data_IF_445931589168
#
_entry.id   IF_445931589168
#
_cell.length_a   1.000
_cell.length_b   1.000
_cell.length_c   1.000
_cell.angle_alpha   90.00
_cell.angle_beta   90.00
_cell.angle_gamma   90.00
#
_symmetry.space_group_name_H-M   'P 1'
#
loop_
_entity.id
_entity.type
_entity.pdbx_description
1 polymer ?
#
# COMPACT_ATOMS: atom_id res chain seq x y z
N UNK A 1 19.14 27.33 28.21
CA UNK A 1 20.00 26.30 29.01
C UNK A 1 19.41 25.08 29.13
N UNK A 2 19.42 24.22 29.27
CA UNK A 2 19.20 22.68 30.03
C UNK A 2 19.18 21.52 28.39
N UNK A 3 19.81 21.35 28.26
CA UNK A 3 20.00 20.14 26.95
C UNK A 3 19.48 18.68 27.32
N UNK A 4 19.26 17.80 26.51
CA UNK A 4 18.95 16.32 27.34
C UNK A 4 17.66 15.89 26.95
N UNK A 5 17.05 14.87 26.06
CA UNK A 5 16.30 13.98 25.67
C UNK A 5 16.34 13.50 24.53
N UNK A 6 17.25 13.33 23.89
CA UNK A 6 17.43 11.89 22.71
C UNK A 6 17.25 10.72 23.74
N UNK A 7 15.79 10.54 23.44
CA UNK A 7 15.54 8.66 23.48
C UNK A 7 15.06 8.18 22.17
N UNK A 8 16.16 8.47 21.62
CA UNK A 8 16.04 7.06 20.59
C UNK A 8 16.34 5.95 20.91
N UNK A 9 15.67 5.26 21.73
CA UNK A 9 15.34 3.96 22.37
C UNK A 9 15.06 2.93 21.02
N UNK A 10 15.71 2.76 20.13
CA UNK A 10 15.51 1.82 18.87
C UNK A 10 15.85 0.36 19.86
N UNK A 11 14.79 0.09 20.65
CA UNK A 11 14.49 -0.94 20.52
C UNK A 11 14.13 -2.11 19.61
N UNK A 12 14.79 -2.90 18.95
CA UNK A 12 14.42 -4.29 18.42
C UNK A 12 13.35 -3.53 16.87
N UNK A 13 13.24 -3.57 15.55
CA UNK A 13 12.70 -3.79 15.06
C UNK A 13 12.41 -4.73 14.68
N UNK A 14 11.42 -5.26 15.69
CA UNK A 14 10.03 -6.32 14.98
C UNK A 14 8.67 -5.07 14.91
N UNK A 15 8.93 -3.60 14.50
CA UNK A 15 7.53 -3.66 14.05
C UNK A 15 6.85 -4.91 13.73
N UNK A 16 5.66 -5.22 13.72
CA UNK A 16 5.00 -5.94 13.02
C UNK A 16 4.38 -5.31 11.77
N UNK A 17 5.04 -6.23 10.57
CA UNK A 17 5.32 -5.64 9.04
C UNK A 17 4.00 -4.53 9.27
N UNK A 18 4.38 -3.11 9.26
CA UNK A 18 2.98 -2.09 9.30
C UNK A 18 2.31 -2.46 8.47
N UNK A 19 0.77 -2.92 8.94
CA UNK A 19 -0.50 -3.18 8.12
C UNK A 19 -0.64 -3.26 6.99
N UNK A 20 -0.35 -2.00 6.36
CA UNK A 20 -0.41 -1.53 4.93
C UNK A 20 0.42 -2.64 4.10
N UNK A 21 1.71 -3.16 4.61
CA UNK A 21 2.67 -3.77 3.57
C UNK A 21 2.08 -5.48 3.68
N UNK A 22 1.46 -6.02 5.02
CA UNK A 22 0.74 -7.27 5.11
C UNK A 22 0.02 -7.40 4.35
N UNK A 23 -1.40 -6.35 4.32
CA UNK A 23 -2.32 -6.07 3.42
C UNK A 23 -1.77 -6.26 1.85
N UNK A 24 -0.61 -5.59 1.13
CA UNK A 24 -0.30 -5.47 -0.05
C UNK A 24 0.54 -6.83 -0.28
N UNK A 25 1.34 -7.49 0.70
CA UNK A 25 1.87 -9.05 0.35
C UNK A 25 0.53 -9.87 0.41
N UNK A 26 -0.52 -9.86 1.56
CA UNK A 26 -2.10 -11.03 1.00
C UNK A 26 -2.56 -10.39 -0.66
N UNK A 27 -2.40 -8.95 -0.89
CA UNK A 27 -3.79 -9.20 -2.41
C UNK A 27 -2.23 -9.75 -3.89
N UNK A 28 -1.00 -9.70 -3.35
CA UNK A 28 -0.42 -9.96 -4.33
C UNK A 28 -0.72 -11.36 -4.25
N UNK A 29 -0.88 -12.06 -3.32
CA UNK A 29 -1.14 -13.77 -3.20
C UNK A 29 -2.59 -14.06 -3.45
N UNK A 30 -3.61 -13.37 -3.48
CA UNK A 30 -4.72 -13.32 -3.92
C UNK A 30 -5.60 -13.62 -4.99
N UNK A 31 -5.85 -14.64 -5.04
CA UNK A 31 -6.31 -15.16 -6.80
C UNK A 31 -8.09 -14.56 -7.05
N UNK A 32 -8.72 -13.59 -6.28
CA UNK A 32 -9.30 -12.91 -6.21
C UNK A 32 -9.42 -11.52 -6.29
N UNK A 33 -9.65 -11.21 -7.54
CA UNK A 33 -9.09 -9.63 -8.02
C UNK A 33 -9.91 -8.67 -6.89
N UNK A 34 -11.06 -9.34 -6.58
CA UNK A 34 -11.91 -8.56 -5.70
C UNK A 34 -11.28 -8.03 -4.84
N UNK A 35 -11.48 -9.28 -3.73
CA UNK A 35 -10.48 -9.11 -2.41
C UNK A 35 -9.42 -8.19 -2.71
N UNK A 36 -8.18 -8.80 -3.93
CA UNK A 36 -6.81 -8.34 -4.07
C UNK A 36 -7.25 -6.90 -3.83
N UNK A 37 -8.16 -6.45 -4.59
CA UNK A 37 -8.15 -4.67 -4.73
C UNK A 37 -8.65 -4.53 -3.23
N UNK A 38 -9.74 -4.87 -2.32
CA UNK A 38 -9.81 -4.30 -0.93
C UNK A 38 -8.94 -4.53 -0.27
N UNK A 39 -7.68 -5.64 -0.59
CA UNK A 39 -6.63 -5.35 0.42
C UNK A 39 -5.79 -4.09 -0.19
N UNK A 40 -5.86 -3.81 -1.40
CA UNK A 40 -4.97 -2.50 -1.87
C UNK A 40 -5.39 -1.70 -1.32
N UNK A 41 -7.07 -1.06 -1.43
CA UNK A 41 -7.88 -0.30 -1.07
C UNK A 41 -7.42 0.09 0.70
N UNK A 42 -7.01 -1.01 1.28
CA UNK A 42 -6.59 -0.34 3.30
C UNK A 42 -5.11 -0.24 3.22
N UNK A 43 -4.35 -0.88 2.04
CA UNK A 43 -3.02 -0.58 1.86
C UNK A 43 -2.19 0.87 1.34
N UNK A 44 -3.56 1.29 0.55
CA UNK A 44 -3.59 3.04 -0.06
C UNK A 44 -4.01 3.77 1.36
N UNK A 45 -5.03 3.39 1.79
CA UNK A 45 -5.23 4.45 3.14
C UNK A 45 -4.34 4.58 4.11
N UNK A 46 -3.58 3.64 4.10
CA UNK A 46 -2.66 3.50 5.09
C UNK A 46 -1.78 3.77 5.00
N UNK A 47 -1.04 3.90 4.10
CA UNK A 47 0.03 4.11 3.11
C UNK A 47 0.41 4.69 1.90
N UNK A 48 0.06 5.53 1.19
CA UNK A 48 -0.12 6.30 -0.41
C UNK A 48 1.54 5.69 -0.61
N UNK A 49 1.49 4.72 -1.80
CA UNK A 49 3.11 4.04 -2.77
C UNK A 49 2.42 4.05 -4.19
N UNK A 50 3.22 4.33 -4.78
CA UNK A 50 3.16 4.02 -6.50
C UNK A 50 2.77 2.62 -6.47
N UNK A 51 3.85 1.64 -5.82
CA UNK A 51 3.37 0.22 -6.09
C UNK A 51 2.28 -0.48 -6.11
N UNK A 52 1.92 0.52 -4.94
CA UNK A 52 0.36 -0.27 -4.93
C UNK A 52 -0.94 0.21 -6.21
N UNK A 53 -0.77 1.21 -5.67
CA UNK A 53 -1.67 2.04 -7.06
C UNK A 53 -1.28 0.85 -8.34
N UNK A 54 -0.22 0.91 -9.14
CA UNK A 54 0.03 0.11 -10.02
C UNK A 54 -0.15 -1.40 -9.73
N UNK A 55 -0.60 -1.74 -8.73
CA UNK A 55 -1.09 -3.32 -8.35
C UNK A 55 -2.48 -3.26 -8.65
N UNK A 56 -3.24 -1.89 -7.76
CA UNK A 56 -4.56 -2.24 -8.06
C UNK A 56 -4.94 -2.05 -9.34
N UNK A 57 -4.66 -1.02 -10.03
CA UNK A 57 -4.65 -0.80 -11.46
C UNK A 57 -4.49 -1.74 -12.72
N UNK A 58 -3.66 -2.98 -12.29
CA UNK A 58 -3.71 -4.26 -13.26
C UNK A 58 -4.61 -5.17 -12.64
N UNK A 59 -5.60 -4.79 -11.55
CA UNK A 59 -6.31 -5.81 -11.66
C UNK A 59 -7.71 -4.95 -12.06
N UNK A 60 -8.22 -3.99 -11.86
CA UNK A 60 -8.86 -3.13 -12.56
C UNK A 60 -8.81 -3.33 -13.68
N UNK A 61 -8.02 -3.05 -14.51
CA UNK A 61 -7.75 -3.68 -15.88
C UNK A 61 -8.53 -5.29 -16.31
N UNK A 62 -7.99 -6.08 -15.62
CA UNK A 62 -8.23 -7.65 -15.86
C UNK A 62 -9.91 -7.44 -15.54
N UNK A 63 -10.52 -6.95 -14.72
CA UNK A 63 -11.96 -6.57 -14.39
C UNK A 63 -12.31 -5.93 -15.36
N UNK A 64 -11.82 -5.83 -16.85
CA UNK A 64 -12.20 -4.30 -17.56
C UNK A 64 -12.84 -3.04 -16.89
N UNK A 65 -12.29 -2.41 -16.19
CA UNK A 65 -12.17 -1.03 -15.72
C UNK A 65 -10.96 -0.24 -16.01
N UNK A 66 -10.95 -0.22 -16.96
CA UNK A 66 -9.81 0.80 -17.63
C UNK A 66 -9.56 2.38 -16.88
N UNK A 67 -10.71 2.50 -16.89
CA UNK A 67 -10.97 4.38 -16.57
C UNK A 67 -10.11 4.22 -15.33
N UNK A 68 -10.85 3.35 -13.91
CA UNK A 68 -10.40 3.28 -12.94
C UNK A 68 -8.85 2.81 -12.51
N UNK A 69 -8.10 1.83 -13.61
CA UNK A 69 -6.97 1.82 -13.76
C UNK A 69 -6.23 2.81 -13.83
N UNK A 70 -6.26 3.33 -15.03
CA UNK A 70 -5.66 4.60 -15.16
C UNK A 70 -6.05 5.92 -14.50
N UNK A 71 -6.56 5.98 -13.51
CA UNK A 71 -6.48 7.06 -12.22
C UNK A 71 -5.82 6.45 -11.50
N UNK A 72 -5.74 5.23 -10.82
CA UNK A 72 -5.05 4.58 -10.46
C UNK A 72 -3.24 4.93 -10.89
N UNK A 73 -2.94 4.49 -12.22
CA UNK A 73 -1.63 5.24 -12.96
C UNK A 73 -1.36 6.36 -12.80
N UNK A 74 -2.08 6.91 -12.86
CA UNK A 74 -1.87 8.31 -12.76
C UNK A 74 -1.80 9.32 -11.24
N UNK A 75 -2.67 8.19 -10.11
CA UNK A 75 -2.47 8.65 -8.97
C UNK A 75 -0.38 7.94 -8.23
N UNK A 76 -0.02 6.65 -9.33
CA UNK A 76 0.91 6.36 -8.81
C UNK A 76 2.35 7.34 -9.61
N UNK A 77 1.71 7.98 -11.09
CA UNK A 77 3.01 8.78 -11.34
C UNK A 77 2.88 10.27 -10.53
N UNK A 78 1.94 10.74 -10.06
CA UNK A 78 2.27 11.53 -9.10
C UNK A 78 2.23 11.90 -8.07
N UNK A 79 2.69 10.57 -7.29
CA UNK A 79 3.17 10.52 -6.37
C UNK A 79 4.77 10.22 -6.36
#
# INVERSE_FOLDING_TARGET
MKSFGVIVLTLVSCAPASVPEDDYRQALSTRDSREAIRLLDRAIAAEPRADYYVERARLRLALQDPRAALADYSAAIAL
#
